data_IF_416738276949
#
_entry.id   IF_416738276949
#
_cell.length_a   1.000
_cell.length_b   1.000
_cell.length_c   1.000
_cell.angle_alpha   90.00
_cell.angle_beta   90.00
_cell.angle_gamma   90.00
#
_symmetry.space_group_name_H-M   'P 1'
#
loop_
_entity.id
_entity.type
_entity.pdbx_description
1 polymer ?
#
# COMPACT_ATOMS: atom_id res chain seq x y z
N UNK A 1 -2.93 14.89 -0.87
CA UNK A 1 -3.27 13.89 -2.24
C UNK A 1 -2.50 12.77 -2.01
N UNK A 2 -1.34 13.08 -2.17
CA UNK A 2 -0.38 11.88 -2.29
C UNK A 2 -0.47 10.97 -0.91
N UNK A 3 -0.67 11.27 0.25
CA UNK A 3 -0.40 10.66 1.47
C UNK A 3 -2.01 10.04 1.71
N UNK A 4 -2.77 10.49 1.52
CA UNK A 4 -4.11 9.96 1.31
C UNK A 4 -4.32 8.57 0.63
N UNK A 5 -3.32 8.55 -0.32
CA UNK A 5 -3.81 7.20 -1.31
C UNK A 5 -2.62 6.16 -0.63
N UNK A 6 -1.56 6.69 0.43
CA UNK A 6 -1.08 5.06 1.15
C UNK A 6 -1.84 5.30 1.75
N UNK A 7 -2.49 6.00 2.59
CA UNK A 7 -3.51 6.06 4.04
C UNK A 7 -4.56 4.83 3.53
N UNK A 8 -5.16 5.13 1.94
CA UNK A 8 -6.07 3.69 1.98
C UNK A 8 -5.65 2.35 1.42
N UNK A 9 -3.99 2.11 1.12
CA UNK A 9 -3.40 1.08 1.25
C UNK A 9 -3.59 0.51 2.52
N UNK A 10 -3.08 1.08 3.08
CA UNK A 10 -2.72 0.97 4.71
C UNK A 10 -4.16 0.39 5.07
N UNK A 11 -5.23 1.20 5.54
CA UNK A 11 -6.66 0.63 5.56
C UNK A 11 -7.14 -0.72 4.97
N UNK A 12 -6.78 -0.47 3.99
CA UNK A 12 -7.57 -1.90 3.07
C UNK A 12 -7.01 -3.16 3.59
N UNK A 13 -5.43 -2.93 3.53
CA UNK A 13 -4.80 -4.05 4.26
C UNK A 13 -5.38 -4.26 5.50
N UNK A 14 -5.25 -3.10 6.67
CA UNK A 14 -6.12 -3.82 7.67
C UNK A 14 -7.22 -3.90 7.93
N UNK A 15 -8.31 -3.71 6.88
CA UNK A 15 -9.38 -4.20 6.89
C UNK A 15 -9.75 -5.78 6.41
N UNK A 16 -8.82 -6.30 5.50
CA UNK A 16 -7.73 -7.58 5.22
C UNK A 16 -7.67 -8.42 5.77
N UNK A 17 -6.61 -8.20 6.71
CA UNK A 17 -5.49 -8.58 7.57
C UNK A 17 -6.47 -9.51 8.07
N UNK A 18 -6.18 -11.29 8.70
CA UNK A 18 -6.37 -12.10 9.55
C UNK A 18 -6.46 -11.38 10.63
N UNK A 19 -7.35 -10.94 11.90
CA UNK A 19 -7.42 -11.28 13.26
C UNK A 19 -5.66 -11.15 13.60
N UNK A 20 -4.74 -10.26 14.27
CA UNK A 20 -3.50 -10.74 14.89
C UNK A 20 -3.67 -12.02 15.46
N UNK A 21 -2.74 -13.29 14.99
CA UNK A 21 -2.40 -14.21 15.89
C UNK A 21 -1.20 -14.01 17.31
N UNK A 22 -2.02 -14.11 18.14
CA UNK A 22 -0.93 -13.96 19.43
C UNK A 22 0.37 -14.06 19.08
N UNK A 23 1.03 -13.46 18.59
CA UNK A 23 2.83 -13.55 18.23
C UNK A 23 3.04 -12.23 17.46
N UNK A 24 4.58 -11.83 17.64
CA UNK A 24 4.92 -10.63 17.86
C UNK A 24 5.15 -10.03 15.81
N UNK A 25 4.61 -9.36 15.78
CA UNK A 25 4.37 -8.59 14.09
C UNK A 25 5.27 -8.09 13.47
N UNK A 26 6.31 -8.44 12.10
CA UNK A 26 7.71 -7.89 12.03
C UNK A 26 7.18 -6.79 11.17
N UNK A 27 7.50 -5.81 10.43
CA UNK A 27 7.63 -5.16 9.33
C UNK A 27 9.05 -5.44 8.74
N UNK A 28 8.51 -5.59 7.43
CA UNK A 28 10.23 -5.46 6.54
C UNK A 28 9.94 -4.24 5.46
N UNK A 29 10.37 -2.77 5.06
CA UNK A 29 10.21 -2.06 5.05
C UNK A 29 11.74 -1.95 3.83
N UNK A 30 11.37 -2.91 2.25
CA UNK A 30 11.79 -2.17 1.11
C UNK A 30 12.22 -0.89 0.64
N UNK A 31 13.17 -0.31 1.40
CA UNK A 31 13.70 1.05 1.04
C UNK A 31 14.96 0.94 0.33
N UNK A 32 15.29 1.52 -0.56
CA UNK A 32 16.34 1.27 -1.12
C UNK A 32 17.30 2.65 -0.66
N UNK A 33 18.00 2.25 1.01
CA UNK A 33 18.70 2.87 1.77
C UNK A 33 18.78 3.60 2.58
N UNK A 34 17.58 4.34 3.13
CA UNK A 34 17.27 5.06 3.67
C UNK A 34 17.15 4.64 4.87
N UNK A 35 17.34 5.06 5.92
CA UNK A 35 17.58 4.65 7.34
C UNK A 35 16.92 5.77 8.07
N UNK A 36 16.53 5.43 9.17
CA UNK A 36 16.32 6.61 10.66
C UNK A 36 17.77 7.57 10.35
N UNK A 37 18.72 7.01 10.33
CA UNK A 37 20.55 7.14 10.91
C UNK A 37 20.36 8.50 9.26
N UNK A 38 19.82 8.42 8.49
CA UNK A 38 20.29 9.60 7.63
C UNK A 38 18.97 10.80 8.11
N UNK A 39 18.12 10.54 8.60
CA UNK A 39 17.28 11.25 8.51
C UNK A 39 17.56 12.13 10.38
N UNK A 40 18.48 11.45 10.95
CA UNK A 40 18.71 12.02 12.65
C UNK A 40 20.07 13.20 11.65
N UNK A 41 20.58 13.18 10.52
CA UNK A 41 22.24 13.91 10.35
C UNK A 41 21.45 15.85 10.42
N UNK A 42 22.26 16.31 10.65
CA UNK A 42 21.82 17.68 11.24
C UNK A 42 21.31 18.49 9.80
N UNK A 43 21.52 17.69 8.48
CA UNK A 43 21.24 18.42 6.88
C UNK A 43 19.67 17.73 6.86
N UNK A 44 19.39 16.92 7.04
CA UNK A 44 18.02 16.35 7.51
C UNK A 44 17.02 16.47 8.22
N UNK A 45 17.29 17.56 9.67
CA UNK A 45 16.68 17.65 10.53
C UNK A 45 14.68 18.40 9.44
N UNK A 46 15.49 19.24 8.44
CA UNK A 46 14.16 20.07 7.78
C UNK A 46 13.09 18.84 7.11
N UNK A 47 13.71 17.76 6.47
CA UNK A 47 12.75 16.71 6.18
C UNK A 47 12.49 15.67 7.06
N UNK A 48 13.28 15.78 8.31
CA UNK A 48 12.32 15.04 9.27
C UNK A 48 11.07 15.93 10.09
N UNK A 49 11.15 17.18 10.07
CA UNK A 49 10.01 17.89 10.74
C UNK A 49 9.09 17.84 9.50
N UNK A 50 9.40 18.09 7.95
CA UNK A 50 8.21 18.07 7.44
C UNK A 50 6.97 16.79 7.48
N UNK A 51 8.25 15.24 7.03
CA UNK A 51 7.49 14.20 7.60
C UNK A 51 6.60 13.75 8.30
N UNK A 52 6.91 14.75 9.66
CA UNK A 52 6.33 14.74 10.81
C UNK A 52 4.97 15.58 10.74
N UNK A 53 5.21 16.41 10.19
CA UNK A 53 4.04 17.39 9.82
C UNK A 53 3.18 16.47 8.71
N UNK A 54 3.36 16.36 7.72
CA UNK A 54 2.30 15.51 7.12
C UNK A 54 1.70 14.20 7.73
N UNK A 55 2.33 13.09 8.45
CA UNK A 55 1.97 11.94 8.94
C UNK A 55 1.27 12.57 9.72
N UNK A 56 1.10 13.68 10.41
CA UNK A 56 -0.22 14.41 11.50
C UNK A 56 -0.90 14.45 10.93
N UNK A 57 -1.08 15.84 10.01
CA UNK A 57 -1.84 16.09 9.01
C UNK A 57 -2.83 14.65 8.41
N UNK A 58 -2.05 14.02 8.06
CA UNK A 58 -2.63 12.61 7.49
C UNK A 58 -3.77 12.33 8.57
N UNK A 59 -2.87 11.62 9.80
CA UNK A 59 -3.99 11.31 10.77
C UNK A 59 -4.71 12.01 11.25
N UNK A 60 -4.84 13.27 11.33
CA UNK A 60 -6.01 14.40 11.69
C UNK A 60 -7.40 13.98 10.33
N UNK A 61 -6.90 14.20 9.34
CA UNK A 61 -8.13 14.32 8.47
C UNK A 61 -8.76 12.75 8.12
N UNK A 62 -7.92 12.01 8.73
CA UNK A 62 -8.37 10.37 8.73
C UNK A 62 -9.87 10.38 9.70
N UNK A 63 -10.27 10.59 10.37
CA UNK A 63 -11.19 10.59 11.71
C UNK A 63 -11.25 10.08 12.25
N UNK A 64 -9.69 9.32 12.47
CA UNK A 64 -9.12 8.44 13.66
C UNK A 64 -9.13 9.44 14.94
N UNK A 65 -10.49 8.76 15.93
CA UNK A 65 -10.40 9.74 17.30
C UNK A 65 -9.68 9.27 17.85
N UNK A 66 -8.99 9.86 18.79
CA UNK A 66 -8.10 9.53 20.00
C UNK A 66 -6.48 9.44 19.48
N UNK A 67 -6.08 9.49 18.66
CA UNK A 67 -4.78 9.47 17.81
C UNK A 67 -3.65 10.43 18.59
N UNK A 68 -3.00 11.21 19.30
CA UNK A 68 -2.24 11.89 19.58
C UNK A 68 -1.28 12.31 18.33
N UNK A 69 -0.89 13.14 18.33
CA UNK A 69 -0.18 14.17 17.04
C UNK A 69 1.51 12.97 17.84
N UNK A 70 1.76 12.66 16.47
CA UNK A 70 3.40 11.98 16.82
C UNK A 70 4.67 12.72 17.10
N UNK A 71 5.74 12.83 17.26
CA UNK A 71 6.48 13.53 17.72
C UNK A 71 8.00 13.16 16.65
N UNK A 72 8.55 13.80 16.15
CA UNK A 72 10.05 13.22 15.47
C UNK A 72 10.38 12.31 16.00
N UNK A 73 10.57 11.90 17.19
CA UNK A 73 11.11 10.84 17.70
C UNK A 73 9.96 9.43 17.76
N UNK A 74 8.96 9.73 17.46
CA UNK A 74 7.89 8.49 17.53
C UNK A 74 7.94 8.09 16.05
N UNK A 75 8.31 9.09 14.79
CA UNK A 75 8.10 9.04 13.83
C UNK A 75 9.47 8.09 13.41
N UNK A 76 10.95 8.54 13.85
CA UNK A 76 12.00 7.48 13.55
C UNK A 76 11.83 6.32 13.83
N UNK A 77 11.04 5.76 15.05
CA UNK A 77 10.58 4.72 15.44
C UNK A 77 9.74 4.29 14.64
N UNK A 78 9.05 4.32 14.16
CA UNK A 78 8.01 3.81 13.14
C UNK A 78 8.74 3.48 12.33
N UNK A 79 9.48 4.49 11.66
CA UNK A 79 10.24 3.94 10.40
C UNK A 79 11.71 2.81 10.89
N UNK A 80 11.91 2.84 11.76
CA UNK A 80 12.93 1.36 12.26
C UNK A 80 12.53 0.19 12.20
N UNK A 81 11.04 0.36 13.16
CA UNK A 81 10.04 -0.75 12.69
C UNK A 81 9.97 -2.01 11.97
N UNK A 82 10.24 -1.26 10.55
CA UNK A 82 10.52 -1.95 9.09
C UNK A 82 11.81 -2.60 9.11
N UNK A 83 12.63 -2.75 10.01
CA UNK A 83 14.10 -3.57 9.91
C UNK A 83 13.69 -5.07 10.11
N UNK A 84 12.70 -5.70 9.76
CA UNK A 84 12.49 -7.25 9.94
C UNK A 84 13.62 -7.62 9.00
N UNK A 85 14.18 -8.65 8.71
CA UNK A 85 15.15 -9.75 7.64
C UNK A 85 13.83 -10.15 7.23
N UNK A 86 12.80 -10.68 7.84
CA UNK A 86 11.72 -11.62 7.39
C UNK A 86 11.87 -12.49 8.36
N UNK A 87 11.89 -13.78 7.54
CA UNK A 87 11.85 -15.16 7.54
C UNK A 87 10.87 -16.09 7.25
N UNK A 88 11.36 -17.66 6.67
CA UNK A 88 10.26 -18.41 6.84
C UNK A 88 8.95 -18.74 8.40
N UNK A 89 9.30 -18.33 9.01
CA UNK A 89 8.30 -18.48 10.45
C UNK A 89 7.53 -17.18 11.11
N UNK A 90 6.42 -17.23 11.02
CA UNK A 90 5.77 -15.90 11.98
C UNK A 90 5.02 -15.05 10.68
N UNK A 91 4.35 -13.96 11.34
CA UNK A 91 4.09 -13.37 10.17
C UNK A 91 4.58 -11.95 10.28
N UNK A 92 5.22 -11.76 8.58
CA UNK A 92 5.83 -10.55 8.19
C UNK A 92 4.96 -9.66 7.41
N UNK A 93 4.88 -8.11 7.84
CA UNK A 93 4.56 -7.52 6.74
C UNK A 93 5.82 -6.80 5.88
N UNK A 94 5.71 -7.27 4.77
CA UNK A 94 6.55 -6.85 3.52
C UNK A 94 5.53 -4.91 2.90
N UNK A 95 6.48 -4.28 2.82
CA UNK A 95 5.88 -3.15 2.46
C UNK A 95 6.95 -1.76 1.79
N UNK A 96 6.89 -1.71 0.31
CA UNK A 96 7.32 -0.81 -0.54
C UNK A 96 6.42 0.48 -0.28
N UNK A 97 6.64 1.67 -0.04
CA UNK A 97 5.87 2.63 0.16
C UNK A 97 6.21 3.20 -1.28
N UNK A 98 6.90 3.30 -2.27
CA UNK A 98 7.28 3.86 -3.47
C UNK A 98 7.93 2.45 -4.09
N UNK A 99 7.15 1.95 -5.01
CA UNK A 99 7.52 1.03 -5.95
C UNK A 99 7.24 2.02 -7.49
N UNK A 100 8.67 1.36 -8.02
CA UNK A 100 8.20 2.29 -9.41
C UNK A 100 9.13 3.77 -8.97
N UNK A 101 9.91 3.94 -8.05
CA UNK A 101 10.63 5.57 -7.79
C UNK A 101 11.02 6.24 -8.99
N UNK A 102 11.11 5.67 -9.96
CA UNK A 102 11.63 7.03 -11.14
C UNK A 102 10.32 7.24 -12.13
N UNK A 103 9.49 6.60 -12.23
CA UNK A 103 7.97 6.80 -12.46
C UNK A 103 7.20 7.85 -11.01
N UNK A 104 7.15 7.75 -10.20
CA UNK A 104 7.15 8.44 -9.36
C UNK A 104 7.46 10.07 -9.33
N UNK A 105 9.25 9.86 -9.57
CA UNK A 105 9.94 11.22 -9.83
C UNK A 105 9.64 11.93 -11.20
N UNK A 106 9.00 11.52 -11.98
CA UNK A 106 7.90 11.24 -13.33
C UNK A 106 7.36 12.09 -13.28
N UNK A 107 6.84 11.90 -12.21
CA UNK A 107 4.74 11.83 -12.48
C UNK A 107 4.40 10.72 -13.28
N UNK A 108 4.87 9.81 -13.85
CA UNK A 108 4.02 8.66 -14.12
C UNK A 108 3.63 7.86 -13.37
N UNK A 109 3.60 6.33 -13.65
CA UNK A 109 3.12 5.72 -12.87
C UNK A 109 3.87 5.00 -11.34
N UNK A 110 3.40 4.74 -10.06
CA UNK A 110 4.20 4.10 -9.59
C UNK A 110 3.06 3.55 -8.38
N UNK A 111 3.27 2.25 -7.58
CA UNK A 111 2.54 1.83 -6.65
C UNK A 111 3.37 2.27 -5.08
N UNK A 112 2.23 1.59 -4.56
CA UNK A 112 2.40 1.64 -2.67
C UNK A 112 2.07 -0.28 -2.49
N UNK A 113 3.38 -0.59 -2.33
CA UNK A 113 3.24 -2.44 -2.22
C UNK A 113 3.08 -2.61 -0.73
N UNK A 114 1.71 -3.55 -0.37
CA UNK A 114 2.14 -3.65 0.91
C UNK A 114 1.49 -5.41 0.90
N UNK A 115 2.19 -6.64 1.50
CA UNK A 115 1.84 -7.29 1.63
C UNK A 115 2.06 -8.09 3.04
N UNK A 116 1.24 -9.62 3.33
CA UNK A 116 1.20 -9.91 4.45
C UNK A 116 1.65 -11.34 4.31
N UNK A 117 3.15 -11.79 5.20
CA UNK A 117 3.45 -13.03 4.51
C UNK A 117 3.38 -14.18 5.99
N UNK A 118 2.66 -15.28 6.27
CA UNK A 118 2.65 -16.06 6.81
C UNK A 118 3.16 -17.70 6.72
N UNK A 119 4.13 -17.53 7.44
CA UNK A 119 5.08 -18.86 7.77
C UNK A 119 5.86 -19.09 6.31
N UNK A 120 6.33 -17.65 6.20
CA UNK A 120 7.19 -17.74 4.80
C UNK A 120 6.26 -17.60 3.31
N UNK A 121 4.74 -17.57 3.65
CA UNK A 121 4.23 -17.52 2.17
C UNK A 121 3.14 -16.45 2.21
N UNK A 122 3.11 -15.68 1.01
CA UNK A 122 2.42 -14.46 0.97
C UNK A 122 0.56 -15.26 1.23
N UNK A 123 0.18 -14.24 1.85
CA UNK A 123 -1.37 -15.09 2.32
C UNK A 123 -1.86 -13.33 1.79
N UNK A 124 -1.75 -12.16 1.93
CA UNK A 124 -2.65 -11.27 1.48
C UNK A 124 -1.43 -10.06 0.93
N UNK A 125 -2.08 -9.30 -0.41
CA UNK A 125 -0.93 -8.44 -1.41
C UNK A 125 -2.14 -7.05 -1.16
N UNK A 126 -1.69 -5.97 -1.11
CA UNK A 126 -2.64 -5.03 -1.40
C UNK A 126 -1.73 -3.69 -2.32
N UNK A 127 -1.99 -3.33 -3.62
CA UNK A 127 -1.50 -2.11 -4.50
C UNK A 127 -1.91 -1.33 -4.60
N UNK A 128 -1.97 0.00 -4.12
CA UNK A 128 -2.23 0.94 -4.42
C UNK A 128 -1.75 1.89 -5.36
N UNK A 129 -2.43 2.36 -6.63
CA UNK A 129 -1.54 2.58 -8.14
C UNK A 129 -2.31 4.06 -8.08
N UNK A 130 -1.98 5.17 -7.34
CA UNK A 130 -2.36 6.37 -7.30
C UNK A 130 -3.03 7.41 -8.77
N UNK A 131 -2.06 6.95 -9.81
CA UNK A 131 -1.49 7.94 -11.12
C UNK A 131 -2.46 6.27 -12.29
N UNK A 132 -2.75 5.43 -11.58
CA UNK A 132 -3.33 4.92 -12.78
C UNK A 132 -4.72 5.09 -13.59
N UNK A 133 -5.00 4.86 -14.31
CA UNK A 133 -6.30 5.55 -15.03
C UNK A 133 -7.07 4.07 -15.03
N UNK A 134 -8.45 4.32 -14.49
CA UNK A 134 -9.69 3.42 -14.24
C UNK A 134 -10.03 2.96 -15.11
N UNK A 135 -9.78 3.68 -16.74
CA UNK A 135 -10.80 3.58 -17.88
C UNK A 135 -9.86 2.33 -18.21
N UNK A 136 -8.33 2.17 -18.06
CA UNK A 136 -7.68 1.30 -18.29
C UNK A 136 -7.54 -0.66 -17.93
N UNK A 137 -8.80 -0.47 -16.59
CA UNK A 137 -8.35 -1.40 -15.53
C UNK A 137 -9.98 -2.11 -16.25
N UNK A 138 -10.80 -0.90 -16.01
CA UNK A 138 -12.47 -1.27 -16.39
C UNK A 138 -12.99 -1.89 -18.05
N UNK A 139 -12.84 -3.29 -18.38
CA UNK A 139 -13.16 -3.54 -19.14
C UNK A 139 -14.85 -3.74 -19.69
N UNK A 140 -15.47 -3.59 -19.75
CA UNK A 140 -16.85 -2.86 -20.96
C UNK A 140 -17.92 -2.90 -19.33
N UNK A 141 -18.38 -1.67 -19.24
CA UNK A 141 -20.02 -1.39 -18.78
C UNK A 141 -20.34 0.25 -17.56
N UNK A 142 -19.56 0.70 -17.54
CA UNK A 142 -19.72 2.12 -16.47
C UNK A 142 -19.11 3.64 -17.76
N UNK A 143 -19.80 4.74 -16.85
CA UNK A 143 -19.45 5.43 -17.69
C UNK A 143 -18.44 6.09 -16.71
N UNK A 144 -17.12 5.71 -16.61
CA UNK A 144 -16.23 5.66 -16.12
C UNK A 144 -15.96 6.88 -16.87
N UNK A 145 -15.51 8.15 -16.47
CA UNK A 145 -14.78 9.73 -16.80
C UNK A 145 -13.57 8.84 -17.14
N UNK A 146 -13.08 9.52 -18.19
CA UNK A 146 -11.34 9.33 -18.77
C UNK A 146 -10.34 9.90 -18.01
N UNK A 147 -10.79 10.76 -17.49
CA UNK A 147 -10.25 11.88 -16.15
C UNK A 147 -9.76 11.19 -14.24
N UNK A 148 -10.65 10.05 -14.13
CA UNK A 148 -10.63 8.94 -12.95
C UNK A 148 -9.58 8.37 -13.20
N UNK A 149 -8.07 8.33 -12.16
CA UNK A 149 -7.36 7.74 -11.89
C UNK A 149 -7.40 7.57 -10.24
N UNK A 150 -6.43 6.03 -9.96
CA UNK A 150 -6.58 5.79 -8.80
C UNK A 150 -6.66 4.77 -8.26
N UNK A 151 -6.55 3.24 -7.99
CA UNK A 151 -7.22 2.06 -7.21
C UNK A 151 -6.49 1.59 -6.71
N UNK A 152 -7.25 1.06 -5.99
CA UNK A 152 -6.83 -0.13 -5.47
C UNK A 152 -6.88 -1.94 -5.87
N UNK A 153 -5.70 -2.13 -6.07
CA UNK A 153 -5.68 -4.36 -6.26
C UNK A 153 -5.62 -4.68 -5.01
N UNK A 154 -6.05 -5.85 -4.53
CA UNK A 154 -6.14 -6.55 -3.44
C UNK A 154 -6.37 -7.89 -3.60
N UNK A 155 -5.81 -9.04 -3.02
CA UNK A 155 -5.73 -10.27 -2.94
C UNK A 155 -5.87 -11.56 -1.73
N UNK A 156 -6.26 -12.08 -1.37
CA UNK A 156 -6.12 -13.24 -0.51
C UNK A 156 -6.30 -14.36 -1.04
N UNK A 157 -5.62 -15.44 -0.47
CA UNK A 157 -5.19 -16.55 -0.77
C UNK A 157 -6.90 -16.97 -0.53
N UNK A 158 -7.11 -17.54 -1.52
CA UNK A 158 -8.89 -18.19 -1.40
C UNK A 158 -10.12 -17.63 -2.03
N UNK A 159 -9.64 -15.78 -1.92
CA UNK A 159 -10.74 -15.27 -2.28
C UNK A 159 -11.13 -14.79 -3.49
N UNK A 160 -9.33 -14.92 -4.07
CA UNK A 160 -9.24 -13.97 -5.59
C UNK A 160 -8.87 -12.79 -5.50
N UNK A 161 -8.76 -12.50 -6.68
CA UNK A 161 -8.43 -10.51 -6.82
C UNK A 161 -9.12 -9.67 -6.76
N UNK A 162 -9.55 -8.25 -6.36
CA UNK A 162 -10.09 -7.49 -6.15
C UNK A 162 -9.30 -5.98 -6.90
N UNK A 163 -10.51 -5.02 -7.54
CA UNK A 163 -10.25 -3.81 -7.89
C UNK A 163 -11.51 -2.75 -7.17
N UNK A 164 -10.87 -1.68 -6.32
CA UNK A 164 -11.84 -0.48 -5.93
C UNK A 164 -10.97 1.00 -6.52
N UNK A 165 -11.34 1.67 -6.46
CA UNK A 165 -11.14 3.30 -6.88
C UNK A 165 -10.83 3.75 -5.57
N UNK A 166 -9.74 4.62 -5.38
CA UNK A 166 -9.49 5.16 -3.84
C UNK A 166 -9.84 5.97 -3.43
N UNK A 167 -11.81 6.49 -4.29
CA UNK A 167 -12.55 7.13 -3.72
C UNK A 167 -13.26 6.35 -2.88
N UNK A 168 -12.79 5.01 -2.66
CA UNK A 168 -13.38 3.84 -1.85
C UNK A 168 -15.20 3.49 -2.43
N UNK A 169 -15.19 3.58 -3.82
CA UNK A 169 -15.94 2.70 -4.22
C UNK A 169 -16.26 1.49 -3.87
N UNK A 170 -17.23 0.92 -4.87
CA UNK A 170 -17.54 -0.54 -4.28
C UNK A 170 -16.75 -1.67 -5.11
N UNK A 171 -15.80 -2.36 -4.40
CA UNK A 171 -14.73 -3.16 -5.03
C UNK A 171 -15.16 -4.17 -5.49
N UNK A 172 -14.91 -4.62 -7.08
CA UNK A 172 -15.21 -5.22 -8.22
C UNK A 172 -14.36 -6.30 -7.97
N UNK A 173 -14.59 -8.08 -8.56
CA UNK A 173 -13.66 -8.88 -8.45
C UNK A 173 -13.06 -9.09 -9.91
N UNK A 174 -11.54 -8.85 -9.55
CA UNK A 174 -11.48 -9.14 -11.06
C UNK A 174 -11.54 -10.82 -11.48
N UNK A 175 -11.38 -10.63 -13.04
CA UNK A 175 -11.45 -11.84 -13.69
C UNK A 175 -10.29 -12.09 -14.45
N UNK A 176 -8.94 -12.80 -14.67
CA UNK A 176 -8.08 -12.89 -15.76
C UNK A 176 -9.04 -12.93 -17.09
N UNK A 177 -10.01 -14.11 -17.25
CA UNK A 177 -10.78 -14.09 -18.31
C UNK A 177 -12.06 -14.97 -17.96
N UNK A 178 -13.25 -14.42 -18.88
CA UNK A 178 -14.55 -14.75 -18.94
C UNK A 178 -14.57 -16.13 -19.22
N UNK A 179 -13.81 -16.53 -20.27
CA UNK A 179 -14.22 -17.91 -20.89
C UNK A 179 -13.31 -19.26 -19.71
N UNK A 180 -14.38 -19.78 -19.63
CA UNK A 180 -14.43 -20.95 -18.21
C UNK A 180 -13.97 -22.48 -19.40
N UNK A 181 -13.67 -21.85 -20.87
CA UNK A 181 -12.92 -22.90 -21.52
C UNK A 181 -11.76 -22.93 -21.89
N UNK A 182 -10.51 -23.77 -21.24
CA UNK A 182 -9.35 -23.27 -21.99
C UNK A 182 -8.80 -23.11 -22.86
N UNK A 183 -9.78 -24.19 -24.05
CA UNK A 183 -9.31 -24.32 -25.20
C UNK A 183 -9.51 -23.04 -26.43
N UNK A 184 -10.87 -21.95 -25.59
CA UNK A 184 -10.74 -21.08 -26.18
C UNK A 184 -10.18 -19.40 -25.74
N UNK A 185 -9.33 -19.67 -24.91
CA UNK A 185 -8.11 -18.82 -24.09
C UNK A 185 -6.88 -18.28 -25.32
N UNK A 186 -7.03 -17.68 -25.04
CA UNK A 186 -6.05 -16.65 -26.13
C UNK A 186 -5.13 -15.62 -25.51
N UNK A 187 -4.03 -15.49 -26.04
CA UNK A 187 -3.17 -14.83 -25.57
C UNK A 187 -2.95 -13.68 -26.47
N UNK A 188 -3.07 -12.62 -26.73
CA UNK A 188 -2.74 -11.82 -27.63
C UNK A 188 -1.47 -11.36 -27.45
#
# INVERSE_FOLDING_TARGET
>A
MFYDRQLAAAKKAASLAPRPLPGPVSFLLDFSDSTQEDLRKEEAQGTLKRITELVNETLSSDGMTGVLPLSEEDVLVAIDNGKSEGGPRGQHWVLDPIDGTKGFLRGDQYAIALALLDEGKVVLGVLACPNLPLASVVIHNQHISKDEVGCLFFAQVGTGTYMQSLDGSKATKLHVCATENLEEASFF
#
